data_IF_572759115188
#
_entry.id   IF_572759115188
#
_cell.length_a   1.000
_cell.length_b   1.000
_cell.length_c   1.000
_cell.angle_alpha   90.00
_cell.angle_beta   90.00
_cell.angle_gamma   90.00
#
_symmetry.space_group_name_H-M   'P 1'
#
loop_
_entity.id
_entity.type
_entity.pdbx_description
1 polymer ?
#
# COMPACT_ATOMS: atom_id res chain seq x y z
N UNK A 1 12.45 -47.71 -3.52
CA UNK A 1 13.61 -45.94 -4.33
C UNK A 1 12.42 -45.56 -5.25
N UNK A 2 11.03 -44.88 -4.48
CA UNK A 2 10.18 -44.21 -6.02
C UNK A 2 11.06 -43.93 -7.01
N UNK A 3 10.17 -43.95 -8.35
CA UNK A 3 10.89 -43.32 -9.48
C UNK A 3 10.92 -42.58 -9.30
N UNK A 4 12.11 -41.28 -9.25
CA UNK A 4 11.89 -39.78 -9.54
C UNK A 4 10.90 -39.24 -10.89
N UNK A 5 9.92 -38.66 -10.04
CA UNK A 5 8.74 -38.19 -11.08
C UNK A 5 9.52 -36.98 -12.03
N UNK A 6 9.07 -37.40 -13.21
CA UNK A 6 9.18 -36.54 -14.30
C UNK A 6 9.64 -34.67 -14.34
N UNK A 7 8.79 -34.09 -13.33
CA UNK A 7 8.97 -32.99 -12.94
C UNK A 7 10.50 -33.02 -12.03
N UNK A 8 10.36 -33.85 -10.85
CA UNK A 8 11.69 -33.93 -10.46
C UNK A 8 12.54 -33.83 -10.87
N UNK A 9 13.01 -34.16 -11.82
CA UNK A 9 13.81 -34.63 -13.32
C UNK A 9 14.43 -33.16 -13.70
N UNK A 10 13.50 -32.54 -13.94
CA UNK A 10 13.14 -31.56 -15.01
C UNK A 10 13.60 -30.36 -13.90
N UNK A 11 13.48 -30.19 -12.70
CA UNK A 11 13.69 -29.38 -11.51
C UNK A 11 15.14 -29.18 -11.16
N UNK A 12 15.75 -30.97 -11.19
CA UNK A 12 16.52 -30.97 -10.86
C UNK A 12 17.89 -30.65 -11.80
N UNK A 13 17.69 -30.52 -13.66
CA UNK A 13 18.24 -30.46 -14.20
C UNK A 13 18.53 -29.02 -14.31
N UNK A 14 17.27 -28.11 -13.74
CA UNK A 14 17.40 -26.58 -13.87
C UNK A 14 18.19 -26.12 -13.07
N UNK A 15 18.14 -26.40 -11.52
CA UNK A 15 18.77 -26.32 -10.95
C UNK A 15 20.40 -26.34 -11.00
N UNK A 16 21.10 -27.88 -11.31
CA UNK A 16 21.88 -27.94 -12.06
C UNK A 16 23.03 -27.00 -13.08
N UNK A 17 21.81 -26.24 -13.87
CA UNK A 17 22.19 -25.55 -15.39
C UNK A 17 22.18 -24.39 -14.42
N UNK A 18 21.37 -23.59 -13.79
CA UNK A 18 21.62 -22.34 -13.13
C UNK A 18 22.80 -22.33 -12.66
N UNK A 19 22.93 -23.45 -11.68
CA UNK A 19 24.46 -23.75 -10.66
C UNK A 19 25.78 -23.17 -11.75
N UNK A 20 25.85 -24.74 -12.68
CA UNK A 20 26.78 -24.45 -13.63
C UNK A 20 27.46 -22.76 -13.96
N UNK A 21 25.96 -21.92 -14.48
CA UNK A 21 26.26 -20.67 -14.73
C UNK A 21 26.69 -20.06 -13.77
N UNK A 22 26.40 -20.16 -12.80
CA UNK A 22 26.63 -19.15 -11.54
C UNK A 22 28.46 -19.15 -11.03
N UNK A 23 28.21 -21.00 -11.46
CA UNK A 23 29.96 -21.04 -11.57
C UNK A 23 30.35 -20.36 -12.21
N UNK A 24 30.58 -20.51 -13.54
CA UNK A 24 31.37 -19.87 -14.72
C UNK A 24 30.71 -18.48 -14.51
N UNK A 25 30.19 -17.46 -14.07
CA UNK A 25 30.61 -16.10 -13.53
C UNK A 25 31.27 -16.01 -12.75
N UNK A 26 31.42 -17.04 -11.36
CA UNK A 26 32.48 -16.89 -10.40
C UNK A 26 31.30 -16.13 -9.12
N UNK A 27 30.04 -16.17 -9.23
CA UNK A 27 29.13 -15.60 -8.26
C UNK A 27 29.85 -16.16 -6.96
N UNK A 28 29.91 -17.27 -7.05
CA UNK A 28 30.15 -17.97 -5.55
C UNK A 28 31.52 -17.56 -4.91
N UNK A 29 32.76 -17.18 -5.86
CA UNK A 29 34.17 -16.81 -4.95
C UNK A 29 33.52 -15.33 -4.87
N UNK A 30 33.11 -14.93 -5.91
CA UNK A 30 32.74 -12.64 -5.50
C UNK A 30 32.31 -12.70 -4.19
N UNK A 31 30.94 -13.61 -3.92
CA UNK A 31 30.47 -13.49 -2.27
C UNK A 31 31.42 -14.09 -1.43
N UNK A 32 32.61 -15.25 -1.34
CA UNK A 32 33.01 -15.76 -0.37
C UNK A 32 34.31 -14.45 -0.30
N UNK A 33 34.88 -13.84 -1.41
CA UNK A 33 35.64 -12.24 -1.09
C UNK A 33 34.84 -11.30 -0.56
N UNK A 34 33.83 -10.94 -0.35
CA UNK A 34 32.93 -10.18 0.13
C UNK A 34 32.36 -10.71 1.50
N UNK A 35 32.42 -11.23 1.73
CA UNK A 35 32.38 -12.06 3.19
C UNK A 35 33.70 -12.03 3.90
N UNK A 36 34.86 -12.64 3.25
CA UNK A 36 36.16 -12.58 3.62
C UNK A 36 36.53 -10.98 4.01
N UNK A 37 36.35 -9.94 3.26
CA UNK A 37 36.64 -8.55 3.00
C UNK A 37 35.88 -8.02 4.78
N UNK A 38 34.88 -8.71 4.96
CA UNK A 38 33.97 -8.04 6.65
C UNK A 38 34.79 -8.19 7.41
N UNK A 39 35.45 -7.71 8.03
CA UNK A 39 36.56 -7.82 9.22
C UNK A 39 35.17 -8.35 10.40
N UNK A 40 35.55 -9.42 10.98
CA UNK A 40 34.88 -9.76 12.37
C UNK A 40 34.39 -8.60 13.03
N UNK A 41 33.19 -8.60 13.46
CA UNK A 41 32.55 -7.76 14.15
C UNK A 41 32.24 -8.33 15.72
N UNK A 42 33.31 -7.24 16.31
CA UNK A 42 33.32 -8.16 17.78
C UNK A 42 32.25 -8.13 18.45
N UNK A 43 32.26 -9.56 19.08
CA UNK A 43 31.41 -9.74 19.74
C UNK A 43 30.22 -9.17 20.62
N UNK A 44 29.28 -9.02 20.36
CA UNK A 44 28.49 -7.91 20.79
C UNK A 44 28.60 -8.71 22.32
N UNK A 45 28.58 -7.77 23.51
CA UNK A 45 29.11 -7.92 24.85
C UNK A 45 27.47 -7.86 25.07
N UNK A 46 27.23 -9.36 25.67
CA UNK A 46 26.07 -9.69 25.95
C UNK A 46 25.55 -8.55 27.42
N UNK A 47 24.90 -7.46 27.33
CA UNK A 47 24.32 -6.75 28.40
C UNK A 47 23.82 -7.76 29.25
N UNK A 48 24.53 -7.61 30.18
CA UNK A 48 24.05 -8.08 31.60
C UNK A 48 22.92 -7.29 32.05
N UNK A 49 21.65 -7.98 32.46
CA UNK A 49 20.46 -7.25 32.97
C UNK A 49 20.92 -6.65 33.60
N UNK A 50 20.90 -5.31 34.22
CA UNK A 50 20.69 -4.36 35.28
C UNK A 50 19.78 -4.72 35.95
N UNK A 51 20.12 -4.29 37.64
CA UNK A 51 19.01 -4.74 38.25
C UNK A 51 18.01 -2.85 38.16
N UNK A 52 16.70 -3.43 37.60
CA UNK A 52 15.75 -2.42 38.19
C UNK A 52 15.88 -1.59 39.82
N UNK A 53 16.59 -0.20 39.25
CA UNK A 53 16.82 0.86 40.41
C UNK A 53 15.19 1.02 40.16
N UNK A 54 14.41 0.90 41.50
CA UNK A 54 13.47 1.50 41.78
C UNK A 54 12.93 3.13 41.37
N UNK A 55 12.33 3.49 40.74
CA UNK A 55 11.94 5.35 40.58
C UNK A 55 10.94 5.54 41.58
N UNK A 56 11.15 5.96 42.88
CA UNK A 56 10.86 6.94 43.45
C UNK A 56 9.41 7.68 42.26
N UNK A 57 8.18 7.16 42.34
CA UNK A 57 7.38 8.17 42.09
C UNK A 57 6.78 8.97 42.47
N UNK A 58 7.41 11.10 42.38
CA UNK A 58 6.47 11.64 42.77
C UNK A 58 4.90 12.23 42.00
N UNK A 59 3.92 12.06 43.07
CA UNK A 59 2.74 12.74 42.96
C UNK A 59 1.95 11.88 42.27
N UNK A 60 0.81 11.54 42.88
CA UNK A 60 -0.95 11.56 42.75
C UNK A 60 -1.51 12.11 41.82
N UNK A 61 -2.17 10.70 40.71
CA UNK A 61 -3.24 10.77 40.60
C UNK A 61 -4.40 9.74 40.83
N UNK A 62 -5.86 9.66 41.32
CA UNK A 62 -6.42 9.04 42.49
C UNK A 62 -6.93 7.63 41.23
N UNK A 63 -7.50 6.87 42.16
CA UNK A 63 -7.09 5.16 41.73
C UNK A 63 -8.48 5.26 40.57
N UNK A 64 -7.61 4.19 39.61
CA UNK A 64 -9.25 3.64 38.67
C UNK A 64 -8.53 2.45 37.87
N UNK A 65 -9.50 1.08 38.70
CA UNK A 65 -9.46 -0.26 38.40
C UNK A 65 -9.44 -0.58 37.27
N UNK A 66 -8.83 -2.22 36.96
CA UNK A 66 -8.64 -2.99 36.59
C UNK A 66 -9.43 -3.09 35.49
N UNK A 67 -8.47 -2.84 34.04
CA UNK A 67 -8.89 -2.96 32.79
C UNK A 67 -7.83 -3.77 31.87
N UNK A 68 -7.91 -5.01 31.77
CA UNK A 68 -7.03 -5.70 30.53
C UNK A 68 -6.97 -4.90 29.41
N UNK A 69 -5.71 -4.54 29.07
CA UNK A 69 -5.61 -4.31 27.90
C UNK A 69 -5.20 -4.91 26.56
N UNK A 70 -6.37 -4.69 25.39
CA UNK A 70 -6.72 -5.23 24.31
C UNK A 70 -6.20 -6.54 23.76
N UNK A 71 -6.09 -7.37 23.96
CA UNK A 71 -5.05 -9.00 23.46
C UNK A 71 -4.81 -8.62 22.24
N UNK A 72 -3.64 -8.12 21.71
CA UNK A 72 -3.32 -8.74 19.96
C UNK A 72 -3.49 -10.17 19.54
N UNK A 73 -4.78 -9.77 18.91
CA UNK A 73 -4.98 -11.27 18.46
C UNK A 73 -3.93 -11.17 16.84
N UNK A 74 -3.49 -13.03 17.06
CA UNK A 74 -2.76 -13.78 16.10
C UNK A 74 -3.36 -13.72 14.66
N UNK A 75 -3.11 -13.08 14.19
CA UNK A 75 -3.23 -12.74 12.35
C UNK A 75 -3.11 -14.17 11.76
N UNK A 76 -3.06 -15.21 12.28
CA UNK A 76 -2.77 -16.60 11.89
C UNK A 76 -4.05 -17.66 11.93
N UNK A 77 -4.81 -17.10 12.50
CA UNK A 77 -5.69 -18.20 13.07
C UNK A 77 -7.06 -17.42 11.75
N UNK A 78 -7.24 -16.78 11.25
CA UNK A 78 -8.51 -16.69 9.87
C UNK A 78 -8.06 -17.45 8.50
N UNK A 79 -8.07 -18.46 8.63
CA UNK A 79 -7.72 -18.98 7.65
C UNK A 79 -8.51 -20.76 7.84
N UNK A 80 -10.13 -20.57 8.14
CA UNK A 80 -11.03 -21.67 8.69
C UNK A 80 -12.45 -21.62 8.08
N UNK A 81 -12.44 -20.20 7.46
CA UNK A 81 -13.70 -20.17 6.90
C UNK A 81 -13.75 -19.77 5.56
N UNK A 82 -13.82 -20.63 4.31
CA UNK A 82 -13.58 -20.34 2.59
C UNK A 82 -15.10 -19.82 2.86
N UNK A 83 -15.61 -18.41 3.43
CA UNK A 83 -17.11 -17.60 3.16
C UNK A 83 -16.74 -18.26 1.47
N UNK A 84 -18.03 -18.62 1.14
CA UNK A 84 -18.66 -18.73 -0.57
C UNK A 84 -18.44 -17.30 -0.81
N UNK A 85 -17.33 -16.88 -1.53
CA UNK A 85 -17.25 -15.68 -1.79
C UNK A 85 -17.86 -15.15 -3.40
N UNK A 86 -19.50 -14.36 -3.26
CA UNK A 86 -20.19 -13.89 -4.27
C UNK A 86 -20.17 -12.92 -4.70
N UNK A 87 -20.29 -13.18 -6.02
CA UNK A 87 -20.53 -12.15 -6.67
C UNK A 87 -21.03 -10.46 -5.96
N UNK A 88 -20.39 -9.52 -6.13
CA UNK A 88 -20.76 -8.37 -5.68
C UNK A 88 -22.73 -8.19 -6.39
N UNK A 89 -23.44 -8.82 -7.27
CA UNK A 89 -24.86 -8.79 -7.70
C UNK A 89 -25.09 -9.41 -7.19
N UNK A 90 -25.07 -11.17 -6.94
CA UNK A 90 -25.39 -12.11 -5.94
C UNK A 90 -25.57 -11.37 -4.35
N UNK A 91 -24.95 -10.92 -3.88
CA UNK A 91 -24.40 -10.60 -2.78
C UNK A 91 -26.15 -9.25 -2.31
N UNK A 92 -25.89 -8.33 -3.26
CA UNK A 92 -27.00 -7.24 -3.15
C UNK A 92 -28.35 -8.23 -3.58
N UNK A 93 -28.26 -8.90 -4.45
CA UNK A 93 -29.75 -10.06 -4.73
C UNK A 93 -29.92 -10.64 -3.74
N UNK A 94 -29.24 -11.32 -2.49
CA UNK A 94 -29.03 -12.24 -1.50
C UNK A 94 -29.72 -10.74 -0.59
N UNK A 95 -29.00 -10.37 -0.35
CA UNK A 95 -29.96 -8.85 0.85
C UNK A 95 -31.05 -8.32 0.43
N UNK A 96 -31.61 -8.56 -0.95
CA UNK A 96 -32.96 -7.42 -1.22
C UNK A 96 -32.64 -6.46 -1.79
N UNK A 97 -31.22 -6.35 -1.87
CA UNK A 97 -31.29 -4.36 -2.57
C UNK A 97 -30.90 -4.74 -3.76
N UNK A 98 -31.84 -3.54 -4.40
CA UNK A 98 -31.83 -3.19 -6.50
C UNK A 98 -29.88 -2.38 -6.30
N UNK A 99 -29.46 -2.79 -7.00
CA UNK A 99 -28.03 -2.27 -7.07
C UNK A 99 -28.51 -1.36 -8.41
N UNK A 100 -28.18 0.28 -7.92
CA UNK A 100 -28.02 1.46 -8.99
C UNK A 100 -26.39 1.68 -8.92
N UNK A 101 -25.79 0.73 -8.78
CA UNK A 101 -24.13 1.74 -8.37
C UNK A 101 -24.01 1.61 -9.57
N UNK A 102 -22.72 2.44 -10.05
CA UNK A 102 -22.32 2.60 -11.27
C UNK A 102 -21.09 1.12 -11.32
N UNK A 103 -21.14 1.03 -12.82
CA UNK A 103 -20.32 -0.21 -13.08
C UNK A 103 -18.90 0.47 -13.52
N UNK A 104 -18.26 -0.42 -13.03
CA UNK A 104 -16.39 -0.03 -13.12
C UNK A 104 -15.50 -1.00 -13.55
N UNK A 105 -14.87 -0.33 -14.13
CA UNK A 105 -13.94 -1.68 -15.01
C UNK A 105 -12.62 -1.63 -14.13
N UNK A 106 -12.44 -0.83 -13.16
CA UNK A 106 -11.21 -1.17 -12.42
C UNK A 106 -10.20 -0.12 -12.65
N UNK A 107 -10.13 0.71 -13.86
CA UNK A 107 -9.00 1.26 -14.37
C UNK A 107 -8.84 2.81 -14.11
N UNK A 108 -8.55 4.00 -13.37
CA UNK A 108 -8.58 4.97 -13.24
C UNK A 108 -7.93 5.64 -14.52
N UNK A 109 -8.52 6.42 -15.36
CA UNK A 109 -8.63 7.17 -16.49
C UNK A 109 -8.06 8.86 -16.60
N UNK A 110 -8.51 9.68 -15.34
CA UNK A 110 -7.90 10.37 -14.80
C UNK A 110 -6.60 11.11 -14.61
N UNK A 111 -6.50 12.17 -15.13
CA UNK A 111 -4.76 13.33 -14.31
C UNK A 111 -5.53 13.74 -13.11
N UNK A 112 -4.16 14.41 -12.86
CA UNK A 112 -4.03 15.06 -11.29
C UNK A 112 -5.67 16.19 -11.66
N UNK A 113 -6.68 17.04 -10.54
CA UNK A 113 -7.15 17.58 -10.56
C UNK A 113 -6.56 19.17 -11.13
N UNK A 114 -7.18 19.41 -12.34
CA UNK A 114 -6.96 20.87 -12.75
C UNK A 114 -6.43 22.21 -12.47
N UNK A 115 -6.96 22.03 -10.79
CA UNK A 115 -6.69 23.11 -10.48
C UNK A 115 -5.34 22.86 -9.71
N UNK A 116 -4.97 21.72 -9.39
CA UNK A 116 -3.82 21.40 -8.59
C UNK A 116 -2.36 21.30 -9.47
N UNK A 117 -3.03 21.25 -10.86
CA UNK A 117 -1.88 20.79 -12.10
C UNK A 117 -1.88 22.65 -12.30
N UNK A 118 -2.59 23.67 -12.29
CA UNK A 118 -2.01 24.74 -12.44
C UNK A 118 -1.45 25.83 -11.60
N UNK A 119 -1.73 25.35 -9.79
CA UNK A 119 -0.99 25.56 -9.23
C UNK A 119 -0.07 25.27 -8.78
N UNK A 120 0.59 24.02 -8.90
CA UNK A 120 2.01 23.71 -8.87
C UNK A 120 2.71 23.26 -9.99
N UNK A 121 2.09 23.64 -11.40
CA UNK A 121 3.49 23.91 -12.50
C UNK A 121 3.23 22.43 -12.52
N UNK A 122 2.25 21.27 -12.65
CA UNK A 122 2.16 19.92 -12.83
C UNK A 122 1.42 20.24 -14.08
N UNK A 123 1.94 19.18 -15.29
CA UNK A 123 1.75 19.16 -16.68
C UNK A 123 0.08 18.54 -16.82
N UNK A 124 -0.71 19.29 -17.74
CA UNK A 124 -2.21 18.92 -17.53
C UNK A 124 -2.08 17.43 -18.51
N UNK A 125 -1.23 17.26 -18.97
CA UNK A 125 -1.82 15.29 -18.90
C UNK A 125 -0.76 14.61 -18.65
N UNK A 126 -1.01 13.36 -18.86
CA UNK A 126 -0.44 12.40 -18.13
C UNK A 126 1.06 12.00 -19.78
N UNK A 127 0.63 12.17 -21.06
CA UNK A 127 1.54 12.39 -22.03
C UNK A 127 2.78 13.48 -21.81
N UNK A 128 2.18 14.46 -21.66
CA UNK A 128 3.47 15.88 -21.48
C UNK A 128 3.97 15.03 -20.59
N UNK A 129 4.04 15.11 -19.76
CA UNK A 129 4.31 14.31 -18.04
C UNK A 129 5.47 13.66 -18.19
N UNK A 130 5.06 12.24 -19.18
CA UNK A 130 6.05 11.33 -19.85
C UNK A 130 6.75 11.76 -20.69
N UNK A 131 6.45 13.06 -21.58
CA UNK A 131 7.15 13.48 -22.60
C UNK A 131 8.33 14.42 -22.23
N UNK A 132 7.99 15.29 -21.05
CA UNK A 132 8.79 16.18 -20.34
C UNK A 132 9.90 15.17 -19.55
N UNK A 133 9.41 13.93 -18.96
CA UNK A 133 9.75 13.09 -17.85
C UNK A 133 10.52 12.70 -18.34
N UNK A 134 10.37 11.91 -19.61
CA UNK A 134 10.88 10.88 -20.58
C UNK A 134 11.21 9.44 -19.46
N UNK A 135 10.24 8.57 -19.55
CA UNK A 135 10.69 7.01 -18.67
C UNK A 135 12.17 7.01 -17.69
N UNK A 136 11.84 7.16 -16.62
CA UNK A 136 12.96 6.83 -15.42
C UNK A 136 13.42 5.52 -15.59
N UNK A 137 13.70 4.67 -17.00
CA UNK A 137 14.79 3.88 -16.47
C UNK A 137 16.04 4.22 -15.91
N UNK A 138 16.01 4.18 -14.58
CA UNK A 138 16.94 4.66 -13.69
C UNK A 138 16.50 5.54 -12.47
N UNK A 139 15.88 5.14 -11.96
CA UNK A 139 15.69 6.58 -10.38
C UNK A 139 17.24 6.27 -10.38
N UNK A 140 17.89 7.60 -10.51
CA UNK A 140 19.08 8.22 -10.20
C UNK A 140 18.91 7.89 -8.44
N UNK A 141 19.81 7.28 -8.03
CA UNK A 141 19.53 6.88 -6.15
C UNK A 141 19.77 8.56 -5.76
N UNK A 142 18.14 8.81 -5.54
CA UNK A 142 18.21 9.86 -4.92
C UNK A 142 19.05 10.95 -4.16
N UNK A 143 19.53 11.94 -4.88
CA UNK A 143 19.97 12.97 -4.35
C UNK A 143 19.69 12.84 -2.32
N UNK A 144 20.40 12.75 -1.62
CA UNK A 144 19.83 12.72 -0.18
C UNK A 144 19.73 13.97 0.13
N UNK A 145 18.36 14.14 -0.26
CA UNK A 145 17.77 15.43 0.76
C UNK A 145 17.38 15.10 1.82
N UNK A 146 18.16 15.71 2.71
CA UNK A 146 18.51 15.11 4.39
C UNK A 146 16.88 15.06 4.49
N UNK A 147 16.84 13.78 5.54
CA UNK A 147 15.61 13.25 5.89
C UNK A 147 15.13 13.68 7.14
N UNK A 148 13.42 14.58 6.80
CA UNK A 148 13.06 15.78 8.02
C UNK A 148 12.92 14.35 9.27
N UNK A 149 13.12 15.16 10.34
CA UNK A 149 13.19 13.92 11.41
C UNK A 149 11.92 13.76 11.74
N UNK A 150 11.57 12.16 11.72
CA UNK A 150 10.65 11.54 11.61
C UNK A 150 9.76 11.03 10.64
N UNK A 151 10.28 11.24 9.13
CA UNK A 151 9.65 10.57 7.78
C UNK A 151 10.34 9.69 7.17
N UNK A 152 9.66 8.32 7.51
CA UNK A 152 10.13 7.19 6.62
C UNK A 152 10.55 7.55 4.89
N UNK A 153 11.80 6.62 4.87
CA UNK A 153 12.01 7.09 3.64
C UNK A 153 11.53 6.89 2.48
N UNK A 154 10.07 6.47 2.34
CA UNK A 154 9.12 6.23 1.16
C UNK A 154 8.49 7.48 1.55
N UNK A 155 8.22 8.31 2.56
CA UNK A 155 7.56 9.15 2.67
C UNK A 155 8.16 10.33 2.50
N UNK A 156 9.58 10.48 2.72
CA UNK A 156 10.70 11.57 2.28
C UNK A 156 11.16 11.49 1.11
N UNK A 157 10.84 10.38 0.18
CA UNK A 157 10.62 10.16 -1.43
C UNK A 157 9.44 10.73 -2.17
N UNK A 158 8.36 10.43 -1.46
CA UNK A 158 7.20 10.51 -2.22
C UNK A 158 7.02 12.30 -2.44
N UNK A 159 7.51 12.42 -1.25
CA UNK A 159 7.11 14.14 -1.16
C UNK A 159 8.03 14.88 -2.52
N UNK A 160 9.20 14.47 -2.63
CA UNK A 160 9.90 14.70 -4.02
C UNK A 160 9.56 14.40 -5.24
N UNK A 161 8.48 13.76 -5.62
CA UNK A 161 7.58 12.97 -6.55
C UNK A 161 6.21 14.45 -7.39
N UNK A 162 6.13 15.00 -6.74
CA UNK A 162 4.95 15.96 -6.81
C UNK A 162 4.80 16.47 -9.20
N UNK A 163 5.98 16.90 -9.21
CA UNK A 163 5.85 17.08 -10.91
C UNK A 163 6.08 15.71 -11.69
N UNK A 164 7.50 14.61 -10.83
CA UNK A 164 7.76 13.65 -11.73
C UNK A 164 6.44 11.88 -11.60
N UNK A 165 6.06 12.02 -10.45
CA UNK A 165 5.22 11.14 -10.50
C UNK A 165 4.44 11.51 -9.59
N UNK A 166 2.79 12.70 -10.00
CA UNK A 166 2.11 12.99 -9.32
C UNK A 166 1.00 11.79 -8.45
N UNK A 167 1.18 10.98 -8.96
CA UNK A 167 0.20 9.30 -8.00
C UNK A 167 1.10 8.75 -6.87
N UNK A 168 2.30 8.88 -7.06
CA UNK A 168 2.95 9.01 -5.91
C UNK A 168 3.39 9.43 -4.93
N UNK A 169 3.23 11.08 -4.87
CA UNK A 169 3.19 11.61 -4.06
C UNK A 169 1.27 12.12 -3.63
N UNK A 170 0.66 12.12 -4.36
CA UNK A 170 -0.37 12.29 -3.38
C UNK A 170 -1.20 10.76 -2.89
N UNK A 171 -0.35 9.75 -3.18
CA UNK A 171 -0.68 8.57 -2.39
C UNK A 171 -0.64 8.71 -0.94
N UNK A 172 0.12 9.84 -0.64
CA UNK A 172 0.79 9.73 1.09
C UNK A 172 0.61 11.59 1.47
N UNK A 173 0.51 12.08 0.58
CA UNK A 173 0.68 13.57 1.01
C UNK A 173 -0.63 14.38 -0.06
N UNK A 174 -1.33 15.32 0.83
CA UNK A 174 -2.25 16.07 0.21
C UNK A 174 -1.43 17.32 -0.67
N UNK A 175 -2.31 18.25 -0.96
CA UNK A 175 -1.73 19.32 -1.87
C UNK A 175 -0.77 20.37 -0.58
N UNK A 176 0.71 21.04 -0.73
CA UNK A 176 0.95 21.44 -0.12
C UNK A 176 0.83 22.65 0.77
N UNK A 177 -0.18 23.04 0.79
CA UNK A 177 -0.83 24.18 1.07
C UNK A 177 -2.20 23.70 2.31
N UNK A 178 -2.44 22.70 1.90
CA UNK A 178 -3.26 21.66 2.43
C UNK A 178 -3.04 20.84 3.67
N UNK A 179 -3.72 20.84 4.71
CA UNK A 179 -3.77 19.92 5.70
C UNK A 179 -4.34 18.53 6.02
N UNK A 180 -4.09 16.98 6.18
CA UNK A 180 -4.54 16.06 6.00
C UNK A 180 -5.42 16.05 6.88
N UNK A 181 -6.73 15.12 6.05
CA UNK A 181 -8.16 14.87 7.38
C UNK A 181 -7.69 14.18 7.92
N UNK A 182 -7.75 14.25 9.29
CA UNK A 182 -7.80 13.18 10.39
C UNK A 182 -8.94 12.55 11.00
N UNK A 183 -9.88 12.44 10.06
CA UNK A 183 -11.46 11.77 10.42
C UNK A 183 -12.27 10.92 9.40
N UNK A 184 -13.31 11.13 10.10
CA UNK A 184 -14.52 10.59 9.07
C UNK A 184 -14.50 11.02 7.96
N UNK A 185 -15.34 10.41 6.77
CA UNK A 185 -15.81 11.18 5.83
C UNK A 185 -17.32 12.11 5.64
N UNK A 186 -16.55 13.19 4.83
CA UNK A 186 -18.03 13.98 5.17
C UNK A 186 -19.00 13.97 4.16
N UNK A 187 -20.39 14.48 3.70
CA UNK A 187 -20.99 13.94 2.74
C UNK A 187 -20.88 14.61 1.52
N UNK A 188 -19.89 15.90 1.85
CA UNK A 188 -19.85 16.96 0.68
C UNK A 188 -18.14 15.36 0.47
N UNK A 189 -17.39 15.18 0.86
CA UNK A 189 -16.31 14.20 0.40
C UNK A 189 -16.75 13.14 -0.30
N UNK A 190 -17.94 12.37 0.48
CA UNK A 190 -18.58 11.36 -0.13
C UNK A 190 -19.24 11.42 -1.82
N UNK A 191 -19.96 12.61 -1.78
CA UNK A 191 -20.14 12.85 -3.05
C UNK A 191 -19.05 13.15 -4.30
N UNK A 192 -18.64 13.59 -3.84
CA UNK A 192 -17.19 14.24 -4.98
C UNK A 192 -16.31 12.90 -5.05
N UNK A 193 -16.34 11.99 -4.05
CA UNK A 193 -15.39 10.42 -4.58
C UNK A 193 -16.50 9.71 -5.57
N UNK A 194 -17.84 9.94 -5.35
CA UNK A 194 -18.46 9.26 -6.58
C UNK A 194 -18.49 10.38 -7.85
N UNK A 195 -18.57 11.34 -8.00
CA UNK A 195 -18.59 12.39 -8.94
C UNK A 195 -17.08 11.82 -10.24
N UNK A 196 -15.92 11.61 -9.47
CA UNK A 196 -14.41 11.56 -9.93
C UNK A 196 -14.69 10.15 -9.94
N UNK A 197 -15.34 8.77 -9.84
CA UNK A 197 -15.35 7.87 -9.81
C UNK A 197 -16.54 7.72 -10.93
N UNK A 198 -17.46 8.89 -11.42
CA UNK A 198 -18.22 8.28 -12.84
C UNK A 198 -17.36 9.19 -13.79
N UNK A 199 -16.40 10.65 -13.92
CA UNK A 199 -15.87 10.89 -14.83
C UNK A 199 -15.06 10.12 -15.36
N UNK A 200 -13.83 9.87 -13.75
CA UNK A 200 -12.48 9.48 -14.55
C UNK A 200 -12.44 8.31 -14.17
N UNK A 201 -13.21 7.08 -13.41
CA UNK A 201 -13.33 5.56 -13.46
C UNK A 201 -12.21 5.56 -11.63
N UNK A 202 -12.15 4.33 -11.19
CA UNK A 202 -11.62 4.62 -10.66
C UNK A 202 -11.26 3.11 -10.15
N UNK A 203 -10.00 2.89 -9.19
CA UNK A 203 -9.65 1.22 -8.54
C UNK A 203 -7.85 0.93 -8.95
N UNK A 204 -7.29 1.46 -8.82
CA UNK A 204 -6.14 1.90 -9.27
C UNK A 204 -4.87 2.94 -9.06
N UNK A 205 -4.71 4.30 -9.48
CA UNK A 205 -4.24 4.83 -9.50
C UNK A 205 -4.92 6.07 -8.52
N UNK A 206 -4.71 5.74 -6.84
CA UNK A 206 -5.57 6.14 -6.19
C UNK A 206 -4.86 7.68 -5.89
N UNK A 207 -3.58 7.70 -5.89
CA UNK A 207 -2.85 9.18 -5.63
C UNK A 207 -3.31 9.97 -6.21
N UNK A 208 -2.95 9.47 -7.88
CA UNK A 208 -4.34 10.81 -9.33
C UNK A 208 -6.00 11.24 -9.18
N UNK A 209 -6.36 9.63 -8.46
CA UNK A 209 -7.95 10.14 -7.36
C UNK A 209 -7.84 11.03 -6.68
N UNK A 210 -7.20 11.06 -5.48
CA UNK A 210 -7.07 11.34 -4.60
C UNK A 210 -6.92 12.96 -4.47
N UNK A 211 -6.58 13.46 -5.65
CA UNK A 211 -6.00 14.57 -6.50
C UNK A 211 -7.69 15.95 -6.62
N UNK A 212 -8.61 14.95 -6.65
CA UNK A 212 -10.30 15.44 -6.79
C UNK A 212 -10.69 15.68 -5.48
N UNK A 213 -9.72 14.99 -4.52
CA UNK A 213 -10.75 15.10 -2.99
C UNK A 213 -9.79 15.60 -2.08
N UNK A 214 -10.08 17.36 -1.89
CA UNK A 214 -9.25 17.82 -0.81
C UNK A 214 -9.08 17.59 0.63
N UNK A 215 -7.73 17.76 1.29
CA UNK A 215 -7.50 16.97 2.58
C UNK A 215 -7.55 15.64 2.72
N UNK A 216 -7.77 14.86 1.50
CA UNK A 216 -7.44 13.40 1.46
C UNK A 216 -5.97 12.35 0.79
N UNK A 217 -5.94 11.66 0.88
CA UNK A 217 -4.95 11.10 0.59
C UNK A 217 -5.28 9.77 -0.46
N UNK A 218 -4.36 8.99 -0.78
CA UNK A 218 -4.72 8.10 -1.84
C UNK A 218 -4.67 6.81 -1.00
N UNK A 219 -3.96 6.44 -0.14
CA UNK A 219 -4.72 5.15 0.70
C UNK A 219 -5.65 5.32 1.36
N UNK A 220 -6.10 7.04 2.01
CA UNK A 220 -7.32 6.40 2.39
C UNK A 220 -8.77 6.47 1.67
N UNK A 221 -8.02 6.77 0.12
CA UNK A 221 -9.54 6.95 -0.59
C UNK A 221 -9.60 5.00 -1.15
N UNK A 222 -8.41 4.52 -1.29
CA UNK A 222 -8.53 3.10 -1.72
C UNK A 222 -9.07 2.44 -0.22
N UNK A 223 -8.75 3.04 0.91
CA UNK A 223 -9.51 2.03 2.33
C UNK A 223 -10.79 2.59 2.23
N UNK A 224 -11.40 3.46 2.03
CA UNK A 224 -12.78 3.72 1.46
C UNK A 224 -13.38 3.02 0.37
N UNK A 225 -13.11 2.99 -0.57
CA UNK A 225 -13.54 1.85 -1.78
C UNK A 225 -13.93 1.09 -0.94
N UNK A 226 -13.12 -0.06 -0.41
CA UNK A 226 -13.25 -1.37 -0.01
C UNK A 226 -14.08 -1.65 1.01
N UNK A 227 -14.19 0.20 2.14
CA UNK A 227 -14.59 -0.47 3.42
C UNK A 227 -16.14 -0.09 3.12
N UNK A 228 -16.43 1.00 2.69
CA UNK A 228 -17.56 1.82 2.59
C UNK A 228 -18.66 1.62 1.08
N UNK A 229 -17.58 1.85 -0.30
CA UNK A 229 -17.57 2.13 -1.32
C UNK A 229 -18.77 0.84 -1.77
N UNK A 230 -17.73 -0.59 -1.96
CA UNK A 230 -17.99 -1.90 -2.78
C UNK A 230 -19.42 -2.54 -1.68
N UNK A 231 -18.87 -2.23 -0.01
CA UNK A 231 -20.28 -2.89 0.77
C UNK A 231 -21.49 -2.36 0.62
N UNK A 232 -21.22 -0.81 0.39
CA UNK A 232 -22.65 0.12 -0.04
C UNK A 232 -23.17 0.01 -1.22
N UNK A 233 -22.46 -0.79 -2.20
CA UNK A 233 -23.20 -1.09 -3.41
C UNK A 233 -23.25 -0.10 -4.40
N UNK A 234 -22.84 0.85 -4.39
CA UNK A 234 -22.31 2.41 -4.71
C UNK A 234 -21.62 2.50 -6.44
N UNK A 235 -20.94 1.39 -6.15
CA UNK A 235 -19.55 1.09 -7.07
C UNK A 235 -19.53 -0.43 -7.18
N UNK A 236 -20.13 -1.23 -8.27
CA UNK A 236 -20.02 -2.42 -8.72
C UNK A 236 -18.48 -2.49 -9.47
N UNK A 237 -17.58 -2.91 -8.84
CA UNK A 237 -16.17 -3.80 -9.25
C UNK A 237 -16.28 -4.76 -9.79
N UNK A 238 -16.24 -6.00 -10.40
CA UNK A 238 -15.93 -7.27 -10.96
C UNK A 238 -15.19 -7.83 -10.18
N UNK A 239 -13.67 -6.96 -10.45
CA UNK A 239 -12.30 -7.73 -9.10
C UNK A 239 -13.18 -7.92 -7.83
N UNK A 240 -14.13 -7.29 -7.29
CA UNK A 240 -14.11 -7.78 -6.28
C UNK A 240 -15.18 -8.73 -5.60
N UNK A 241 -15.46 -9.46 -4.25
CA UNK A 241 -16.30 -10.54 -4.21
C UNK A 241 -16.75 -10.06 -2.87
N UNK A 242 -17.29 -10.45 -1.94
CA UNK A 242 -18.41 -10.03 -0.96
C UNK A 242 -18.63 -11.33 -0.17
N UNK A 243 -17.57 -11.54 1.16
CA UNK A 243 -17.85 -12.48 2.30
C UNK A 243 -19.46 -12.56 2.75
N UNK A 244 -19.99 -13.24 3.00
CA UNK A 244 -21.24 -13.44 3.45
C UNK A 244 -21.37 -12.09 5.06
N UNK A 245 -20.21 -12.45 5.51
CA UNK A 245 -20.33 -11.31 6.53
C UNK A 245 -20.37 -9.59 6.22
N UNK A 246 -20.31 -9.53 4.48
CA UNK A 246 -20.25 -8.03 3.87
C UNK A 246 -18.98 -7.18 4.03
N UNK A 247 -18.18 -8.20 3.93
CA UNK A 247 -16.59 -7.53 3.97
C UNK A 247 -16.15 -8.01 2.10
N UNK A 248 -16.01 -6.97 1.60
CA UNK A 248 -15.36 -6.74 0.37
C UNK A 248 -13.62 -7.65 0.14
N UNK A 249 -13.53 -8.66 -0.58
CA UNK A 249 -12.56 -9.42 -0.86
C UNK A 249 -12.44 -8.90 -1.92
N UNK A 250 -10.68 -8.68 -2.84
CA UNK A 250 -10.15 -8.58 -4.10
C UNK A 250 -9.62 -9.88 -4.25
N UNK A 251 -9.76 -9.95 -5.65
CA UNK A 251 -10.18 -11.28 -6.04
C UNK A 251 -8.95 -11.53 -7.59
N UNK A 252 -8.44 -9.94 -7.89
CA UNK A 252 -7.71 -9.85 -9.40
C UNK A 252 -8.67 -9.54 -10.40
#
# INVERSE_FOLDING_TARGET
MEPMNEYERQREERIQRNNAILKQLGVHTAAQKLAAGRGRRPPQRLKRKAPVKAAVRKCARLSREDQEGPKKENLKALNTEHDELMTLKDYFKWKGQDVNGIIVDGQYRGWVCPAICKKYGIPDSEEEAFALGGSGRGGSKGAKTGKMHGWSNARAFSATQLRTNPNAYFYRHVAPDEEQAQGDWTEEEHELFLETAKANGVGDKWGLFASHIPARVGYQCSAYYRETIIPRGLIIDPRFRMSRAGKAVFVG
#
